data_IF_642014752388
#
_entry.id   IF_642014752388
#
_cell.length_a   1.000
_cell.length_b   1.000
_cell.length_c   1.000
_cell.angle_alpha   90.00
_cell.angle_beta   90.00
_cell.angle_gamma   90.00
#
_symmetry.space_group_name_H-M   'P 1'
#
loop_
_entity.id
_entity.type
_entity.pdbx_description
1 polymer ?
#
# COMPACT_ATOMS: atom_id res chain seq x y z
N UNK A 1 23.45 -2.29 -1.58
CA UNK A 1 22.56 -1.65 -1.41
C UNK A 1 21.38 -1.43 -1.93
N UNK A 2 20.06 -2.16 -1.46
CA UNK A 2 18.77 -2.66 -1.93
C UNK A 2 18.07 -1.48 -1.91
N UNK A 3 18.07 0.02 -1.55
CA UNK A 3 17.82 1.10 -1.43
C UNK A 3 18.09 2.19 -2.09
N UNK A 4 17.97 2.55 -2.70
CA UNK A 4 18.53 4.22 -3.49
C UNK A 4 17.61 5.05 -3.21
N UNK A 5 18.01 6.57 -3.33
CA UNK A 5 17.62 7.51 -3.37
C UNK A 5 17.81 8.39 -5.01
N UNK A 6 17.26 8.61 -5.51
CA UNK A 6 17.60 9.31 -6.77
C UNK A 6 16.63 10.62 -7.01
N UNK A 7 17.32 11.45 -6.33
CA UNK A 7 15.60 13.19 -6.29
C UNK A 7 14.98 12.98 -5.75
N UNK A 8 14.04 12.49 -6.32
CA UNK A 8 12.39 12.39 -5.79
C UNK A 8 11.95 10.79 -5.92
N UNK A 9 12.73 10.16 -6.86
CA UNK A 9 12.44 8.80 -6.53
C UNK A 9 13.63 7.52 -5.31
N UNK A 10 12.64 7.27 -5.03
CA UNK A 10 12.65 6.26 -4.08
C UNK A 10 12.60 4.55 -4.11
N UNK A 11 13.63 3.96 -4.60
CA UNK A 11 13.65 2.65 -5.20
C UNK A 11 14.27 1.46 -4.49
N UNK A 12 13.02 0.55 -4.52
CA UNK A 12 13.79 -0.86 -3.61
C UNK A 12 14.39 -1.81 -4.47
N UNK A 13 15.04 -2.59 -4.05
CA UNK A 13 15.04 -3.76 -5.48
C UNK A 13 16.02 -4.79 -4.27
N UNK A 14 15.32 -5.87 -4.99
CA UNK A 14 15.67 -7.04 -4.45
C UNK A 14 16.86 -7.76 -5.21
N UNK A 15 16.79 -9.51 -4.96
CA UNK A 15 17.49 -9.58 -6.27
C UNK A 15 17.00 -9.85 -7.70
N UNK A 16 15.67 -10.06 -8.13
CA UNK A 16 14.52 -9.91 -9.17
C UNK A 16 13.76 -8.93 -9.00
N UNK A 17 13.27 -8.38 -7.98
CA UNK A 17 12.59 -6.90 -8.39
C UNK A 17 12.86 -5.82 -7.64
N UNK A 18 12.10 -4.97 -8.24
CA UNK A 18 12.30 -3.65 -8.24
C UNK A 18 10.95 -2.79 -7.39
N UNK A 19 11.08 -2.10 -6.70
CA UNK A 19 9.69 -1.56 -6.04
C UNK A 19 9.72 0.19 -6.19
N UNK A 20 9.37 0.92 -6.95
CA UNK A 20 9.66 2.39 -6.87
C UNK A 20 8.34 3.19 -6.75
N UNK A 21 8.54 4.13 -5.96
CA UNK A 21 7.64 5.52 -5.03
C UNK A 21 8.51 6.74 -6.01
N UNK A 22 7.70 7.95 -6.12
CA UNK A 22 8.09 9.12 -6.59
C UNK A 22 7.38 10.46 -5.38
N UNK A 23 8.06 10.85 -5.24
CA UNK A 23 7.16 12.43 -4.69
C UNK A 23 7.03 13.14 -6.00
N UNK A 24 6.05 13.30 -5.68
CA UNK A 24 5.44 14.21 -7.10
C UNK A 24 5.89 16.09 -6.60
N UNK A 25 5.43 16.73 -7.71
CA UNK A 25 5.53 18.52 -7.50
C UNK A 25 4.68 18.80 -6.30
N UNK A 26 3.78 17.89 -6.15
CA UNK A 26 2.67 18.40 -4.68
C UNK A 26 3.07 17.63 -3.28
N UNK A 27 3.78 17.21 -3.51
CA UNK A 27 4.74 16.65 -2.45
C UNK A 27 3.67 15.21 -2.24
N UNK A 28 2.73 14.58 -2.64
CA UNK A 28 2.31 13.13 -2.87
C UNK A 28 3.43 12.01 -3.17
N UNK A 29 2.96 11.01 -2.46
CA UNK A 29 3.74 10.04 -3.07
C UNK A 29 3.02 9.04 -3.55
N UNK A 30 3.63 8.95 -4.56
CA UNK A 30 2.89 7.99 -5.76
C UNK A 30 4.03 6.51 -5.72
N UNK A 31 3.14 5.83 -6.16
CA UNK A 31 3.79 4.29 -6.38
C UNK A 31 3.72 4.20 -7.80
N UNK A 32 5.15 3.86 -8.15
CA UNK A 32 5.01 4.23 -9.68
C UNK A 32 5.92 2.65 -10.46
N UNK A 33 6.19 1.62 -9.17
CA UNK A 33 6.49 0.32 -10.24
C UNK A 33 6.23 -0.65 -9.27
N UNK A 34 6.24 -1.88 -9.38
CA UNK A 34 6.12 -3.27 -8.48
C UNK A 34 5.77 -4.26 -9.48
N UNK A 35 7.83 -5.21 -9.34
CA UNK A 35 7.35 -6.26 -10.40
C UNK A 35 8.78 -6.43 -10.48
N UNK A 36 9.40 -7.05 -11.76
CA UNK A 36 11.06 -7.22 -12.43
C UNK A 36 12.20 -6.34 -12.00
N UNK A 37 12.75 -6.46 -11.48
CA UNK A 37 14.04 -5.37 -11.41
C UNK A 37 14.02 -4.94 -12.55
N UNK A 38 14.28 -3.41 -12.32
CA UNK A 38 14.31 -2.04 -13.23
C UNK A 38 16.22 -2.51 -12.98
N UNK A 39 16.48 -1.94 -14.12
CA UNK A 39 17.95 -1.49 -14.31
C UNK A 39 18.30 -0.43 -14.36
N UNK A 40 19.90 0.04 -13.73
CA UNK A 40 19.80 1.76 -13.86
C UNK A 40 18.95 2.19 -12.76
N UNK A 41 18.52 3.30 -13.33
CA UNK A 41 17.83 4.46 -12.78
C UNK A 41 16.57 4.85 -13.47
N UNK A 42 16.01 4.11 -13.98
CA UNK A 42 14.80 4.63 -14.79
C UNK A 42 14.01 4.86 -14.26
N UNK A 43 12.88 6.41 -14.06
CA UNK A 43 11.73 6.41 -13.80
C UNK A 43 10.16 5.97 -14.44
N UNK A 44 9.92 4.99 -13.28
CA UNK A 44 8.41 4.85 -13.81
C UNK A 44 7.56 5.31 -13.62
N UNK A 45 7.58 6.22 -12.95
CA UNK A 45 6.22 7.38 -12.78
C UNK A 45 5.83 7.71 -14.55
N UNK A 46 6.89 7.54 -15.83
CA UNK A 46 5.75 7.69 -17.38
C UNK A 46 4.78 6.48 -17.90
N UNK A 47 4.58 6.02 -16.66
CA UNK A 47 3.25 4.69 -16.79
C UNK A 47 1.85 5.71 -16.25
N UNK A 48 2.11 6.76 -15.47
CA UNK A 48 0.91 6.82 -14.75
C UNK A 48 0.49 8.10 -15.96
N UNK A 49 -0.61 8.16 -16.47
CA UNK A 49 -1.19 9.07 -17.45
C UNK A 49 -1.66 10.35 -16.94
N UNK A 50 -1.48 11.37 -17.00
CA UNK A 50 -2.57 12.66 -16.66
C UNK A 50 -3.52 13.18 -17.86
N UNK A 51 -4.72 12.90 -17.24
CA UNK A 51 -5.66 13.08 -18.14
C UNK A 51 -7.00 13.80 -17.46
N UNK A 52 -7.70 14.80 -18.53
CA UNK A 52 -9.04 15.29 -17.59
C UNK A 52 -10.14 13.95 -17.60
N UNK A 53 -10.33 13.57 -16.82
CA UNK A 53 -11.62 12.66 -16.64
C UNK A 53 -12.66 13.73 -15.62
N UNK A 54 -13.92 13.52 -16.21
CA UNK A 54 -14.71 14.02 -15.75
C UNK A 54 -15.03 13.74 -13.84
N UNK A 55 -15.47 13.92 -13.44
CA UNK A 55 -15.86 13.97 -11.80
C UNK A 55 -14.56 13.18 -11.42
N UNK A 56 -13.43 13.37 -11.51
CA UNK A 56 -12.25 12.84 -11.13
C UNK A 56 -11.79 14.23 -10.31
N UNK A 57 -11.88 14.90 -9.64
CA UNK A 57 -11.69 16.13 -8.73
C UNK A 57 -9.75 16.75 -8.75
N UNK A 58 -9.57 17.31 -8.60
CA UNK A 58 -8.11 17.86 -8.19
C UNK A 58 -8.21 18.79 -6.75
N UNK A 59 -6.88 18.33 -6.41
CA UNK A 59 -6.18 19.00 -5.13
C UNK A 59 -6.62 20.54 -4.87
N UNK A 60 -6.44 21.05 -4.32
CA UNK A 60 -6.71 22.92 -4.09
C UNK A 60 -5.65 23.61 -4.57
N UNK A 61 -4.33 23.09 -4.70
CA UNK A 61 -3.40 23.33 -4.75
C UNK A 61 -2.77 23.52 -6.02
N UNK A 62 -3.75 22.99 -7.22
CA UNK A 62 -3.53 22.94 -8.27
C UNK A 62 -4.81 22.84 -9.45
N UNK A 63 -4.97 23.65 -10.66
CA UNK A 63 -6.06 23.83 -11.55
C UNK A 63 -6.11 23.11 -12.07
N UNK A 64 -4.89 22.58 -12.76
CA UNK A 64 -4.60 20.92 -13.72
C UNK A 64 -5.60 20.14 -13.47
N UNK A 65 -6.64 20.25 -14.45
CA UNK A 65 -7.86 19.24 -14.21
C UNK A 65 -7.15 17.67 -14.42
N UNK A 66 -6.10 17.43 -15.43
CA UNK A 66 -5.60 16.41 -15.35
C UNK A 66 -4.83 15.56 -14.10
N UNK A 67 -4.51 16.32 -13.37
CA UNK A 67 -4.49 15.76 -11.76
C UNK A 67 -5.32 15.44 -11.00
N UNK A 68 -5.40 13.84 -10.93
CA UNK A 68 -6.26 13.52 -9.69
C UNK A 68 -6.07 12.85 -9.25
N UNK A 69 -6.14 12.58 -7.53
CA UNK A 69 -5.65 11.49 -6.86
C UNK A 69 -6.67 10.20 -6.88
N UNK A 70 -7.87 10.67 -7.35
CA UNK A 70 -9.19 9.31 -7.81
C UNK A 70 -7.97 8.55 -8.78
N UNK A 71 -7.45 9.10 -9.62
CA UNK A 71 -6.83 8.38 -10.72
C UNK A 71 -5.05 7.90 -10.60
N UNK A 72 -4.57 8.17 -10.05
CA UNK A 72 -3.15 8.50 -9.23
C UNK A 72 -2.61 6.92 -8.81
N UNK A 73 -1.94 6.69 -8.71
CA UNK A 73 -1.23 5.43 -8.09
C UNK A 73 -0.78 5.47 -6.47
N UNK A 74 -1.09 5.27 -5.71
CA UNK A 74 -0.62 5.78 -4.24
C UNK A 74 -0.27 5.22 -3.46
N UNK A 75 0.68 5.62 -3.03
CA UNK A 75 1.84 4.58 -1.79
C UNK A 75 0.50 4.40 -0.38
N UNK A 76 0.13 5.57 0.00
CA UNK A 76 -1.18 5.21 1.08
C UNK A 76 -2.03 6.46 0.97
N UNK A 77 -3.23 5.76 0.05
CA UNK A 77 -3.83 6.81 -0.24
C UNK A 77 -5.09 7.01 1.58
N UNK A 78 -5.14 7.90 1.62
CA UNK A 78 -6.32 8.80 2.34
C UNK A 78 -7.57 8.82 1.80
N UNK A 79 -8.80 8.67 2.82
CA UNK A 79 -9.99 9.08 2.57
C UNK A 79 -10.19 10.74 2.64
N UNK A 80 -11.45 10.96 2.07
CA UNK A 80 -11.77 12.26 1.76
C UNK A 80 -11.02 13.47 1.07
N UNK A 81 -10.15 13.34 0.52
CA UNK A 81 -9.09 13.89 -0.32
C UNK A 81 -9.55 14.12 -2.03
N UNK A 82 -10.53 13.87 -2.54
CA UNK A 82 -10.98 13.56 -3.89
C UNK A 82 -10.35 12.15 -4.41
N UNK A 83 -9.86 11.61 -3.86
CA UNK A 83 -9.64 9.88 -3.90
C UNK A 83 -11.05 9.60 -3.53
N UNK A 84 -11.95 8.37 -4.60
CA UNK A 84 -12.92 7.47 -3.99
C UNK A 84 -12.58 6.20 -4.37
N UNK A 85 -11.97 5.76 -4.09
CA UNK A 85 -11.04 4.46 -4.43
C UNK A 85 -10.69 3.73 -2.68
N UNK A 86 -10.66 2.79 -2.80
CA UNK A 86 -10.01 2.06 -1.13
C UNK A 86 -8.99 2.62 -0.32
N UNK A 87 -8.96 3.59 0.58
CA UNK A 87 -8.29 4.29 1.45
C UNK A 87 -7.73 3.13 2.77
N UNK A 88 -6.37 3.48 3.28
CA UNK A 88 -5.41 3.15 3.92
C UNK A 88 -5.77 3.94 5.38
N UNK A 89 -5.93 5.47 5.08
CA UNK A 89 -6.49 5.78 6.51
C UNK A 89 -7.33 6.24 6.49
N UNK A 90 -7.94 6.51 7.90
CA UNK A 90 -9.36 7.32 8.52
C UNK A 90 -9.11 8.08 9.81
N UNK A 91 -8.96 9.26 10.14
CA UNK A 91 -8.96 10.30 11.30
C UNK A 91 -9.69 10.99 11.12
N UNK A 92 -10.17 10.56 12.62
CA UNK A 92 -11.72 11.76 12.90
C UNK A 92 -11.01 13.07 13.85
N UNK A 93 -10.91 13.94 13.56
CA UNK A 93 -10.31 15.32 13.94
C UNK A 93 -10.81 16.25 15.25
N UNK A 94 -10.99 17.09 16.09
CA UNK A 94 -12.04 17.30 17.12
C UNK A 94 -12.85 18.04 16.55
N UNK A 95 -13.31 18.58 15.29
CA UNK A 95 -14.59 19.48 14.47
C UNK A 95 -15.07 18.75 14.15
N UNK A 96 -15.17 17.18 13.87
CA UNK A 96 -15.78 15.92 13.45
C UNK A 96 -15.53 15.93 11.86
N UNK A 97 -14.33 16.88 11.22
CA UNK A 97 -13.58 16.44 9.93
C UNK A 97 -12.99 15.07 9.75
N UNK A 98 -12.77 14.35 8.50
CA UNK A 98 -12.40 12.91 8.45
C UNK A 98 -11.31 13.24 7.46
N UNK A 99 -10.70 14.70 7.10
CA UNK A 99 -9.70 14.27 5.91
C UNK A 99 -8.31 14.67 6.04
N UNK A 100 -7.34 13.68 5.67
CA UNK A 100 -6.17 13.75 5.71
C UNK A 100 -5.50 14.07 4.69
N UNK A 101 -4.81 15.04 4.48
CA UNK A 101 -3.82 15.42 3.30
C UNK A 101 -2.88 15.20 3.58
N UNK A 102 -2.03 14.21 3.39
CA UNK A 102 -0.47 13.53 3.47
C UNK A 102 0.60 13.85 2.50
N UNK A 103 0.89 15.04 2.66
CA UNK A 103 2.51 15.13 1.92
C UNK A 103 3.63 14.47 2.37
N UNK A 104 4.52 13.97 1.27
CA UNK A 104 6.22 13.71 1.83
C UNK A 104 7.07 14.76 2.85
N UNK A 105 7.52 14.37 3.63
CA UNK A 105 8.18 15.61 4.91
C UNK A 105 9.73 14.78 4.38
N UNK A 106 9.90 13.46 4.99
CA UNK A 106 11.77 13.14 5.10
C UNK A 106 11.78 11.66 4.62
N UNK A 107 13.05 11.19 4.35
CA UNK A 107 12.98 9.36 4.67
C UNK A 107 14.18 9.38 5.45
N UNK A 108 14.53 8.02 6.33
CA UNK A 108 15.75 7.89 6.71
C UNK A 108 16.15 6.47 6.07
N UNK A 109 16.86 6.22 5.20
CA UNK A 109 17.59 4.39 5.38
C UNK A 109 18.01 3.83 6.25
N UNK A 110 17.99 2.73 6.93
CA UNK A 110 18.90 2.00 8.23
C UNK A 110 19.26 1.14 7.19
N UNK A 111 19.88 0.47 8.35
CA UNK A 111 20.59 -1.26 7.94
C UNK A 111 19.44 -2.41 8.75
N UNK A 112 19.48 -3.55 8.40
CA UNK A 112 19.44 -4.43 9.05
C UNK A 112 17.11 -3.84 9.06
N UNK A 113 16.09 -4.39 9.97
CA UNK A 113 15.07 -4.30 9.65
C UNK A 113 14.16 -3.31 10.85
N UNK A 114 13.32 -2.65 10.34
CA UNK A 114 13.07 -1.67 11.63
C UNK A 114 11.98 -2.34 12.46
N UNK A 115 11.76 -2.04 13.96
CA UNK A 115 11.32 -2.85 14.53
C UNK A 115 9.49 -2.31 14.52
N UNK A 116 9.03 -3.48 15.64
CA UNK A 116 7.29 -3.63 15.79
C UNK A 116 7.15 -3.31 17.05
N UNK A 117 7.57 -2.66 17.93
CA UNK A 117 7.24 -3.02 19.47
C UNK A 117 5.90 -3.47 20.00
N UNK A 118 6.02 -4.58 20.31
CA UNK A 118 5.31 -5.32 21.04
C UNK A 118 3.91 -6.08 19.98
N UNK A 119 4.40 -6.20 18.57
CA UNK A 119 4.07 -6.76 17.20
C UNK A 119 5.10 -7.54 16.97
N UNK A 120 4.36 -9.01 16.12
CA UNK A 120 4.88 -9.99 15.83
C UNK A 120 5.51 -9.23 14.59
N UNK A 121 6.89 -9.34 13.42
CA UNK A 121 7.27 -8.76 12.27
C UNK A 121 8.37 -10.37 12.09
N UNK A 122 8.82 -9.81 10.53
CA UNK A 122 9.87 -10.45 10.27
C UNK A 122 11.39 -9.74 10.56
N UNK A 123 12.14 -11.06 11.25
CA UNK A 123 13.72 -10.04 11.53
C UNK A 123 14.74 -10.23 10.61
N UNK A 124 15.43 -9.63 10.44
CA UNK A 124 17.13 -9.67 10.00
C UNK A 124 17.77 -8.74 10.31
N UNK A 125 19.16 -9.09 10.36
CA UNK A 125 20.41 -8.16 11.34
C UNK A 125 20.87 -7.00 10.49
N UNK A 126 21.79 -6.60 10.19
CA UNK A 126 22.44 -5.40 9.71
C UNK A 126 22.47 -5.59 8.17
N UNK A 127 23.57 -6.66 8.49
CA UNK A 127 24.30 -7.32 7.12
C UNK A 127 23.53 -8.37 6.25
N UNK A 128 21.97 -8.02 6.25
CA UNK A 128 20.76 -9.23 5.66
C UNK A 128 19.99 -8.59 4.65
N UNK A 129 19.65 -7.51 5.07
CA UNK A 129 18.91 -6.25 4.33
C UNK A 129 19.09 -5.32 4.97
N UNK A 130 17.94 -4.16 4.33
CA UNK A 130 17.79 -2.37 5.04
C UNK A 130 16.61 -1.85 5.23
N UNK A 131 16.37 -1.10 5.97
CA UNK A 131 15.03 -0.45 5.87
C UNK A 131 14.71 0.82 5.69
N UNK A 132 13.62 1.42 4.81
CA UNK A 132 13.57 2.81 5.05
C UNK A 132 12.12 3.22 5.60
N UNK A 133 12.14 4.60 6.40
CA UNK A 133 11.35 4.80 6.67
C UNK A 133 10.45 6.18 5.46
N UNK A 134 9.77 6.33 5.35
CA UNK A 134 9.69 7.44 4.61
C UNK A 134 8.23 8.58 5.68
N UNK A 135 8.26 9.55 6.12
CA UNK A 135 7.44 10.21 6.66
C UNK A 135 6.36 11.00 6.00
N UNK A 136 5.33 10.80 6.04
CA UNK A 136 4.14 11.63 5.83
C UNK A 136 3.78 12.42 6.48
N UNK A 137 3.22 13.78 6.32
CA UNK A 137 2.60 14.54 7.15
C UNK A 137 1.08 15.42 6.89
N UNK A 138 0.65 15.55 7.17
CA UNK A 138 -0.77 16.19 7.12
C UNK A 138 -0.59 17.52 8.07
N UNK A 139 0.09 18.80 7.43
CA UNK A 139 0.50 20.00 8.75
C UNK A 139 -0.44 20.92 9.60
N UNK A 140 -1.83 20.17 8.49
CA UNK A 140 -2.97 21.10 9.15
C UNK A 140 -3.41 20.33 10.68
N UNK A 141 -3.26 19.17 10.69
CA UNK A 141 -3.91 18.38 11.68
C UNK A 141 -2.59 17.62 12.44
N UNK A 142 -1.39 17.94 12.09
CA UNK A 142 -0.62 17.03 13.02
C UNK A 142 0.10 15.73 13.15
N UNK A 143 -0.54 15.18 12.01
CA UNK A 143 -0.70 13.44 11.74
C UNK A 143 0.70 13.72 11.21
N UNK A 144 1.54 12.37 11.45
CA UNK A 144 2.78 12.06 10.93
C UNK A 144 2.41 10.83 10.66
N UNK A 145 2.14 9.96 9.51
CA UNK A 145 2.55 8.38 8.91
C UNK A 145 4.04 8.01 8.85
N UNK A 146 4.67 7.43 9.41
CA UNK A 146 6.01 7.18 9.32
C UNK A 146 5.49 4.86 8.63
N UNK A 147 5.72 5.30 7.25
CA UNK A 147 5.61 4.32 6.26
C UNK A 147 7.03 3.33 6.53
N UNK A 148 7.27 2.49 6.84
CA UNK A 148 8.27 1.42 7.03
C UNK A 148 8.31 0.18 5.65
N UNK A 149 9.30 0.27 5.27
CA UNK A 149 9.75 -0.73 4.15
C UNK A 149 10.98 -1.54 4.58
N UNK A 150 11.07 -2.95 4.55
CA UNK A 150 12.20 -3.37 4.81
C UNK A 150 12.26 -4.52 3.50
N UNK A 151 13.84 -4.23 2.87
CA UNK A 151 14.24 -5.23 2.23
C UNK A 151 15.04 -6.14 2.41
N UNK A 152 14.29 -7.58 2.28
CA UNK A 152 15.41 -8.86 2.42
C UNK A 152 15.87 -9.06 0.74
N UNK A 153 16.89 -8.50 -0.09
CA UNK A 153 17.39 -8.70 -1.13
C UNK A 153 17.70 -10.60 -1.51
N UNK A 154 17.93 -11.22 -0.54
CA UNK A 154 18.07 -12.30 -0.90
C UNK A 154 16.81 -13.42 -1.18
N UNK A 155 15.78 -13.19 -0.49
CA UNK A 155 14.56 -13.86 -0.72
C UNK A 155 13.54 -13.39 -1.80
N UNK A 156 13.46 -11.61 -2.33
CA UNK A 156 12.83 -11.04 -3.09
C UNK A 156 11.67 -10.98 -2.04
N UNK A 157 12.11 -10.66 -0.69
CA UNK A 157 10.85 -9.86 0.25
C UNK A 157 11.02 -8.26 0.42
N UNK A 158 10.07 -8.06 0.55
CA UNK A 158 10.04 -6.34 0.98
C UNK A 158 8.54 -6.43 1.99
N UNK A 159 9.12 -6.07 2.93
CA UNK A 159 7.80 -5.81 4.11
C UNK A 159 7.59 -4.62 4.41
N UNK A 160 6.43 -3.83 4.93
CA UNK A 160 5.30 -3.03 5.32
C UNK A 160 4.55 -3.33 6.17
N UNK A 161 4.93 -1.69 6.96
CA UNK A 161 4.07 -1.58 8.24
C UNK A 161 4.30 0.07 8.02
N UNK A 162 3.17 1.09 9.09
CA UNK A 162 2.87 2.21 9.23
C UNK A 162 2.67 1.94 10.54
N UNK A 163 3.69 3.49 10.86
CA UNK A 163 3.23 3.76 12.49
C UNK A 163 2.36 5.18 12.09
N UNK A 164 1.27 5.41 12.71
CA UNK A 164 0.89 6.73 13.09
C UNK A 164 1.49 7.67 14.18
N UNK A 165 1.57 8.68 14.10
CA UNK A 165 1.97 9.29 15.22
C UNK A 165 1.21 11.05 15.40
N UNK A 166 0.62 11.52 16.14
CA UNK A 166 0.01 12.22 16.97
C UNK A 166 0.98 13.50 16.98
N UNK A 167 1.36 14.52 16.30
CA UNK A 167 2.65 15.49 16.63
C UNK A 167 1.76 16.50 17.16
N UNK A 168 0.26 16.71 17.77
CA UNK A 168 -0.75 17.94 17.71
C UNK A 168 -0.80 17.84 19.47
N UNK A 169 -1.35 18.72 19.81
CA UNK A 169 -2.06 18.28 21.10
C UNK A 169 -3.52 17.97 21.26
N UNK A 170 -3.88 17.85 20.16
CA UNK A 170 -5.64 17.27 20.31
C UNK A 170 -6.04 16.21 20.46
N UNK A 171 -6.55 15.41 21.07
CA UNK A 171 -6.92 13.98 20.80
C UNK A 171 -7.74 13.73 19.43
N UNK A 172 -6.95 12.54 18.99
CA UNK A 172 -7.63 12.36 17.32
C UNK A 172 -7.95 10.99 17.37
N UNK A 173 -8.76 10.39 16.85
CA UNK A 173 -9.15 9.26 16.47
C UNK A 173 -9.02 8.70 15.28
N UNK A 174 -8.51 7.74 15.67
CA UNK A 174 -7.94 6.76 14.29
C UNK A 174 -9.07 5.53 13.92
N UNK A 175 -9.80 5.67 12.72
CA UNK A 175 -11.02 4.69 12.28
C UNK A 175 -10.44 3.59 11.83
N UNK A 176 -9.75 3.78 11.12
CA UNK A 176 -8.45 3.08 9.66
C UNK A 176 -7.04 3.02 10.00
N UNK A 177 -6.41 2.16 9.90
CA UNK A 177 -5.31 2.20 9.67
C UNK A 177 -4.51 1.09 8.81
N UNK A 178 -4.40 0.76 7.83
CA UNK A 178 -4.14 -0.45 6.71
C UNK A 178 -2.20 -0.48 6.77
N UNK A 179 -2.00 -1.24 6.80
CA UNK A 179 -0.29 -2.04 6.69
C UNK A 179 0.05 -1.65 5.68
N UNK A 180 -0.81 -1.81 4.11
CA UNK A 180 -0.09 -1.58 3.18
C UNK A 180 -1.15 -1.28 1.75
N UNK A 181 -0.45 -0.69 0.75
CA UNK A 181 -1.50 -0.32 -0.70
C UNK A 181 -0.29 -0.65 -2.04
N UNK A 182 -1.17 -1.57 -2.48
CA UNK A 182 -0.68 -1.38 -4.07
C UNK A 182 -1.47 -1.28 -5.32
N UNK A 183 -0.87 -0.20 -5.86
CA UNK A 183 -1.45 0.78 -6.53
C UNK A 183 -1.20 0.60 -8.05
N UNK A 184 -2.07 -0.35 -8.92
CA UNK A 184 -1.32 -1.02 -10.33
C UNK A 184 -2.55 -0.31 -11.37
N UNK A 185 -1.37 0.30 -12.00
CA UNK A 185 -1.89 1.38 -13.17
C UNK A 185 -2.29 0.62 -14.18
N UNK A 186 -1.99 -1.30 -14.17
CA UNK A 186 -2.95 -1.77 -15.68
C UNK A 186 -4.15 -2.95 -14.56
N UNK A 187 -4.97 -3.71 -15.25
CA UNK A 187 -5.95 -4.05 -15.01
C UNK A 187 -5.28 -5.54 -15.74
N UNK A 188 -6.29 -7.17 -15.94
CA UNK A 188 -6.17 -7.61 -15.57
C UNK A 188 -5.70 -9.05 -14.66
N UNK A 189 -6.16 -8.78 -13.23
CA UNK A 189 -5.54 -9.73 -12.76
C UNK A 189 -6.60 -10.49 -12.03
N UNK A 190 -6.28 -11.61 -11.88
CA UNK A 190 -7.24 -13.02 -10.63
C UNK A 190 -6.58 -12.86 -9.40
N UNK A 191 -7.41 -12.73 -8.59
CA UNK A 191 -7.24 -13.05 -7.07
C UNK A 191 -7.09 -14.40 -6.63
N UNK A 192 -6.13 -14.76 -5.93
CA UNK A 192 -6.03 -16.10 -5.53
C UNK A 192 -5.80 -15.80 -3.89
N UNK A 193 -7.16 -16.48 -3.48
CA UNK A 193 -7.18 -16.75 -1.81
C UNK A 193 -7.71 -17.59 -1.40
N UNK A 194 -7.82 -17.85 0.38
CA UNK A 194 -7.97 -18.92 0.80
C UNK A 194 -9.00 -18.86 1.59
N UNK A 195 -9.96 -19.60 1.74
CA UNK A 195 -11.60 -19.59 2.17
C UNK A 195 -11.49 -21.04 2.89
N UNK A 196 -12.75 -21.22 3.56
CA UNK A 196 -12.84 -22.49 4.52
C UNK A 196 -14.28 -22.14 5.60
N UNK A 197 -13.55 -23.32 6.51
CA UNK A 197 -14.13 -23.21 7.74
C UNK A 197 -13.59 -24.05 8.71
N UNK A 198 -13.87 -24.30 9.95
CA UNK A 198 -13.36 -25.61 10.65
C UNK A 198 -13.64 -26.52 10.07
N UNK A 199 -11.95 -27.40 10.22
CA UNK A 199 -12.00 -28.68 9.82
C UNK A 199 -11.97 -28.79 8.46
N UNK A 200 -12.11 -27.44 7.93
CA UNK A 200 -11.37 -27.76 6.29
C UNK A 200 -10.84 -26.46 5.60
N UNK A 201 -9.85 -26.16 6.43
CA UNK A 201 -9.52 -24.73 6.19
C UNK A 201 -8.94 -24.52 5.08
N UNK A 202 -8.67 -22.82 4.62
CA UNK A 202 -7.43 -22.32 3.27
C UNK A 202 -7.56 -23.24 1.90
N UNK A 203 -9.00 -23.95 1.81
CA UNK A 203 -9.23 -24.43 0.53
C UNK A 203 -8.94 -23.12 -0.53
N UNK A 204 -8.53 -23.41 -1.89
CA UNK A 204 -7.38 -22.67 -2.80
C UNK A 204 -8.96 -22.28 -3.39
N UNK A 205 -9.13 -20.98 -3.61
CA UNK A 205 -10.00 -20.05 -4.56
C UNK A 205 -9.06 -19.46 -5.33
N UNK A 206 -9.45 -19.00 -6.91
CA UNK A 206 -9.32 -18.05 -7.85
C UNK A 206 -10.19 -17.83 -8.48
N UNK A 207 -10.24 -16.55 -8.46
CA UNK A 207 -11.70 -15.83 -9.25
C UNK A 207 -10.70 -14.30 -9.82
N UNK A 208 -11.17 -14.22 -11.24
CA UNK A 208 -10.82 -12.80 -12.10
C UNK A 208 -11.74 -11.89 -11.56
N UNK A 209 -10.71 -10.60 -10.68
CA UNK A 209 -11.20 -9.46 -10.41
C UNK A 209 -12.15 -8.82 -11.24
N UNK A 210 -13.67 -8.99 -11.07
CA UNK A 210 -14.21 -7.63 -11.68
C UNK A 210 -14.25 -6.17 -11.22
N UNK A 211 -14.76 -4.85 -12.04
CA UNK A 211 -14.94 -3.79 -11.98
C UNK A 211 -15.74 -3.83 -10.16
N UNK A 212 -14.90 -3.41 -9.50
CA UNK A 212 -16.24 -2.96 -7.89
C UNK A 212 -15.12 -3.41 -6.67
N UNK A 213 -15.21 -3.99 -5.52
CA UNK A 213 -14.29 -3.89 -4.67
C UNK A 213 -14.60 -5.83 -4.49
N UNK A 214 -13.51 -6.45 -4.01
CA UNK A 214 -13.61 -8.18 -3.35
C UNK A 214 -12.72 -7.77 -2.32
N UNK A 215 -13.46 -7.76 -1.20
CA UNK A 215 -13.47 -8.24 0.22
C UNK A 215 -12.86 -9.18 0.63
N UNK A 216 -12.11 -9.36 1.73
CA UNK A 216 -11.65 -10.78 2.28
C UNK A 216 -11.47 -10.30 3.77
N UNK A 217 -12.40 -10.41 4.88
CA UNK A 217 -12.06 -10.08 6.32
C UNK A 217 -12.37 -11.13 7.26
N UNK A 218 -11.92 -11.07 8.34
CA UNK A 218 -12.32 -10.99 9.60
C UNK A 218 -12.58 -10.05 10.78
N UNK A 219 -13.58 -10.55 11.31
CA UNK A 219 -14.10 -9.21 12.51
C UNK A 219 -14.14 -10.50 13.69
N UNK A 220 -13.27 -11.45 13.80
CA UNK A 220 -13.77 -12.49 14.78
C UNK A 220 -12.76 -12.26 16.34
N UNK A 221 -11.85 -11.24 16.00
CA UNK A 221 -10.54 -10.90 16.74
C UNK A 221 -9.61 -12.08 16.98
N UNK A 222 -9.51 -12.84 15.77
CA UNK A 222 -8.71 -13.76 15.22
C UNK A 222 -8.52 -13.67 13.86
N UNK A 223 -7.52 -14.05 13.01
CA UNK A 223 -7.21 -13.77 11.28
C UNK A 223 -8.34 -15.02 11.10
N UNK A 224 -9.11 -15.80 11.62
CA UNK A 224 -10.07 -16.78 11.45
C UNK A 224 -9.61 -18.06 10.40
N UNK A 225 -10.32 -19.11 10.62
CA UNK A 225 -11.03 -20.38 9.69
C UNK A 225 -11.31 -20.11 8.44
N UNK A 226 -12.26 -19.23 8.48
CA UNK A 226 -13.13 -18.85 6.81
C UNK A 226 -12.52 -17.86 5.87
N UNK A 227 -11.47 -17.08 6.22
CA UNK A 227 -10.79 -16.39 5.46
C UNK A 227 -9.02 -16.35 5.76
N UNK A 228 -8.15 -16.75 5.23
CA UNK A 228 -6.81 -16.57 5.54
C UNK A 228 -6.51 -14.91 4.89
N UNK A 229 -5.19 -14.67 5.80
CA UNK A 229 -5.12 -13.23 5.76
C UNK A 229 -3.71 -13.08 4.84
N UNK A 230 -3.96 -13.69 3.64
CA UNK A 230 -3.03 -14.06 2.21
C UNK A 230 -3.44 -13.74 1.07
N UNK A 231 -3.41 -13.28 0.67
CA UNK A 231 -3.64 -13.23 -1.49
C UNK A 231 -2.69 -12.67 -2.27
N UNK A 232 -2.88 -13.40 -3.39
CA UNK A 232 -1.96 -13.30 -4.56
C UNK A 232 -2.89 -12.85 -5.54
N UNK A 233 -2.05 -11.62 -5.99
CA UNK A 233 -2.63 -10.87 -7.32
C UNK A 233 -1.65 -11.27 -8.84
N UNK A 234 -2.38 -12.17 -9.09
CA UNK A 234 -1.75 -12.85 -10.03
C UNK A 234 -2.67 -12.24 -11.71
N UNK A 235 -1.30 -12.52 -12.74
CA UNK A 235 -1.42 -11.75 -14.13
C UNK A 235 -2.47 -12.90 -14.52
N UNK A 236 -3.20 -12.39 -15.39
CA UNK A 236 -4.39 -13.56 -16.25
C UNK A 236 -3.34 -14.61 -16.75
N UNK A 237 -3.45 -15.88 -17.03
CA UNK A 237 -2.83 -16.85 -17.43
C UNK A 237 -1.60 -16.87 -16.58
N UNK A 238 -1.01 -16.55 -15.87
CA UNK A 238 0.28 -17.13 -14.46
C UNK A 238 -0.74 -18.23 -13.83
N UNK A 239 0.40 -19.43 -13.89
CA UNK A 239 0.33 -20.56 -13.17
C UNK A 239 1.70 -21.04 -12.35
N UNK A 240 1.94 -22.02 -11.66
CA UNK A 240 2.82 -22.21 -10.73
C UNK A 240 3.70 -22.80 -11.21
N UNK A 241 4.24 -22.28 -12.64
CA UNK A 241 5.96 -22.26 -13.21
C UNK A 241 5.92 -21.22 -13.94
N UNK A 242 5.02 -20.32 -14.54
CA UNK A 242 5.54 -19.09 -15.21
C UNK A 242 4.33 -17.82 -15.01
N UNK A 243 4.66 -16.92 -15.53
CA UNK A 243 3.63 -15.87 -15.51
C UNK A 243 3.80 -14.73 -13.84
N UNK A 244 3.13 -13.83 -14.23
CA UNK A 244 3.42 -12.33 -12.96
C UNK A 244 2.48 -12.51 -11.60
N UNK A 245 3.46 -12.60 -10.85
CA UNK A 245 2.18 -12.47 -9.13
C UNK A 245 2.73 -11.74 -8.69
N UNK A 246 1.98 -11.04 -7.37
CA UNK A 246 1.96 -10.78 -6.13
C UNK A 246 2.00 -11.33 -4.72
N UNK A 247 2.38 -11.44 -4.03
CA UNK A 247 2.12 -12.24 -2.70
C UNK A 247 1.82 -11.32 -1.63
N UNK A 248 0.82 -11.11 -0.83
CA UNK A 248 0.16 -10.08 0.42
C UNK A 248 -0.20 -10.51 1.24
N UNK A 249 1.08 -10.81 2.08
CA UNK A 249 0.90 -11.54 3.39
C UNK A 249 0.32 -10.42 4.94
N UNK A 250 -0.44 -10.87 5.82
CA UNK A 250 -0.52 -9.79 6.69
C UNK A 250 -0.03 -10.37 8.32
N UNK A 251 1.30 -9.95 8.39
CA UNK A 251 2.03 -11.02 9.75
C UNK A 251 1.20 -10.11 11.24
N UNK A 252 -0.31 -10.34 11.18
CA UNK A 252 -0.75 -10.34 12.22
C UNK A 252 -1.81 -11.67 12.72
N UNK A 253 -2.20 -11.76 13.87
CA UNK A 253 -3.09 -12.99 14.47
C UNK A 253 -4.88 -12.56 14.67
N UNK A 254 -5.23 -11.21 14.49
CA UNK A 254 -6.67 -10.87 15.13
C UNK A 254 -7.39 -10.34 13.73
N UNK A 255 -8.27 -9.41 13.61
CA UNK A 255 -8.93 -9.20 13.09
C UNK A 255 -8.44 -8.42 11.40
N UNK A 256 -8.69 -8.83 10.41
CA UNK A 256 -8.11 -8.03 9.40
C UNK A 256 -8.89 -7.88 8.24
N UNK A 257 -8.74 -6.81 7.20
CA UNK A 257 -9.16 -6.69 6.05
C UNK A 257 -8.09 -6.70 4.86
N UNK A 258 -8.44 -7.32 3.90
CA UNK A 258 -7.90 -7.49 2.46
C UNK A 258 -8.95 -7.18 1.50
N UNK A 259 -8.60 -6.22 0.81
CA UNK A 259 -9.58 -5.14 -0.16
C UNK A 259 -9.22 -5.32 -1.72
N UNK A 260 -9.42 -6.12 -2.46
CA UNK A 260 -9.07 -5.39 -4.10
C UNK A 260 -9.92 -4.95 -4.84
N UNK A 261 -9.75 -3.67 -5.24
CA UNK A 261 -10.53 -2.80 -6.43
C UNK A 261 -10.24 -2.59 -7.73
N UNK A 262 -10.88 -2.82 -8.25
CA UNK A 262 -10.72 -2.54 -9.82
C UNK A 262 -11.76 -1.37 -10.06
N UNK A 263 -10.92 0.03 -10.56
CA UNK A 263 -11.64 0.96 -10.60
C UNK A 263 -12.80 1.65 -12.17
N UNK A 264 -12.88 2.01 -11.96
CA UNK A 264 -13.52 3.04 -13.62
C UNK A 264 -12.57 3.35 -14.83
N UNK A 265 -11.23 3.02 -14.45
CA UNK A 265 -10.29 3.34 -15.32
C UNK A 265 -9.41 1.80 -15.42
N UNK A 266 -9.68 0.76 -15.07
CA UNK A 266 -9.65 -0.66 -15.41
C UNK A 266 -7.55 -0.73 -13.82
N UNK A 267 -7.93 0.25 -13.75
CA UNK A 267 -6.61 -0.27 -12.28
C UNK A 267 -6.84 -1.21 -11.26
N UNK A 268 -5.90 -1.23 -10.91
CA UNK A 268 -6.01 -2.52 -9.33
C UNK A 268 -5.83 -1.89 -8.13
N UNK A 269 -6.16 -1.89 -6.92
CA UNK A 269 -5.73 -1.51 -5.95
C UNK A 269 -6.11 -2.51 -5.32
N UNK A 270 -4.97 -2.44 -4.55
CA UNK A 270 -4.96 -4.00 -3.07
C UNK A 270 -4.36 -3.03 -2.10
N UNK A 271 -5.61 -3.34 -0.90
CA UNK A 271 -4.65 -2.87 0.23
C UNK A 271 -5.18 -3.84 1.29
N UNK A 272 -3.97 -3.86 2.17
CA UNK A 272 -3.76 -4.83 3.17
C UNK A 272 -3.79 -3.90 4.77
N UNK A 273 -4.72 -4.53 5.60
CA UNK A 273 -4.40 -4.67 7.08
C UNK A 273 -5.14 -4.75 8.01
N UNK A 274 -5.20 -4.38 9.16
CA UNK A 274 -6.36 -4.40 10.42
C UNK A 274 -7.78 -3.93 10.38
N UNK A 275 -8.21 -4.75 10.34
CA UNK A 275 -10.41 -4.80 10.19
C UNK A 275 -10.53 -3.26 10.80
N UNK A 276 -10.98 -2.22 10.40
CA UNK A 276 -11.69 -1.02 10.76
C UNK A 276 -13.33 -0.97 11.86
N UNK A 277 -13.46 -2.00 11.70
CA UNK A 277 -14.70 -2.37 12.59
C UNK A 277 -14.39 -3.29 13.68
#
# INVERSE_FOLDING_TARGET
MSIKLNNKLITLSTENTSYQMKIDELGYLFHTWYGKRIEGADDMSYRISSIDRGFSGNPYETMDRTYSLDVFPQEYPTFGNGDYRADCIQVVHPDGSNVLDLKYDSCEITRGKYQLKGLPGFTWSEDEGESIQVNLIDKESGIRVELLYGVLEKYDIITRAVKVVNTSQNTLKVEKALSACIDMVDGDFDLIHFHGKHAMEREFERSPLAHGKLRLESKRGTSSHQQNPFVILAKKGTNEVSGDCIGAAFVYSGSFIIEAEVDQVNQTRLVVGLHPE
#
